data_IF_660185243843
#
_entry.id   IF_660185243843
#
_cell.length_a   1.000
_cell.length_b   1.000
_cell.length_c   1.000
_cell.angle_alpha   90.00
_cell.angle_beta   90.00
_cell.angle_gamma   90.00
#
_symmetry.space_group_name_H-M   'P 1'
#
loop_
_entity.id
_entity.type
_entity.pdbx_description
1 polymer ?
#
# COMPACT_ATOMS: atom_id res chain seq x y z
N UNK A 1 78.58 -24.84 -79.41
CA UNK A 1 77.41 -25.35 -78.54
C UNK A 1 76.33 -25.31 -80.00
N UNK A 2 75.32 -26.78 -80.04
CA UNK A 2 74.52 -27.00 -81.29
C UNK A 2 73.39 -26.21 -80.87
N UNK A 3 72.69 -25.99 -81.84
CA UNK A 3 71.17 -25.27 -81.92
C UNK A 3 70.34 -26.37 -80.97
N UNK A 4 70.33 -27.53 -80.93
CA UNK A 4 70.22 -27.99 -80.08
C UNK A 4 70.03 -27.77 -78.63
N UNK A 5 71.40 -27.92 -78.65
CA UNK A 5 71.41 -27.83 -76.56
C UNK A 5 70.46 -26.68 -76.26
N UNK A 6 70.19 -25.00 -77.17
CA UNK A 6 69.81 -24.01 -76.57
C UNK A 6 68.39 -24.43 -76.69
N UNK A 7 67.74 -24.91 -77.76
CA UNK A 7 66.16 -25.25 -77.33
C UNK A 7 65.88 -25.81 -76.22
N UNK A 8 66.76 -27.40 -76.36
CA UNK A 8 66.44 -27.69 -74.69
C UNK A 8 66.24 -27.14 -73.43
N UNK A 9 67.68 -26.28 -73.26
CA UNK A 9 67.81 -25.35 -72.09
C UNK A 9 66.85 -24.21 -72.47
N UNK A 10 66.14 -23.57 -73.10
CA UNK A 10 64.81 -22.36 -73.61
C UNK A 10 63.48 -22.98 -72.85
N UNK A 11 63.36 -24.22 -73.59
CA UNK A 11 62.29 -25.21 -73.23
C UNK A 11 62.54 -25.44 -71.75
N UNK A 12 63.29 -26.03 -71.00
CA UNK A 12 63.56 -26.03 -69.48
C UNK A 12 63.44 -24.47 -69.37
N UNK A 13 63.89 -23.64 -69.19
CA UNK A 13 63.99 -22.27 -68.63
C UNK A 13 62.47 -22.47 -68.83
N UNK A 14 61.40 -21.82 -69.60
CA UNK A 14 60.01 -21.76 -70.00
C UNK A 14 59.50 -22.87 -69.15
N UNK A 15 59.48 -24.21 -68.64
CA UNK A 15 59.00 -24.92 -68.04
C UNK A 15 59.19 -24.36 -66.35
N UNK A 16 60.51 -23.67 -66.35
CA UNK A 16 60.91 -23.66 -64.59
C UNK A 16 60.22 -22.31 -64.49
N UNK A 17 59.81 -21.25 -65.52
CA UNK A 17 58.99 -19.98 -65.65
C UNK A 17 57.33 -19.94 -65.14
N UNK A 18 57.33 -21.12 -65.66
CA UNK A 18 55.88 -21.56 -65.57
C UNK A 18 55.97 -21.83 -64.64
N UNK A 19 56.41 -22.77 -63.93
CA UNK A 19 55.94 -23.31 -62.54
C UNK A 19 56.48 -22.15 -61.52
N UNK A 20 56.96 -21.54 -61.49
CA UNK A 20 57.22 -20.48 -60.27
C UNK A 20 56.41 -19.56 -60.77
N UNK A 21 55.56 -19.49 -62.17
CA UNK A 21 54.68 -18.59 -62.17
C UNK A 21 52.87 -19.21 -61.83
N UNK A 22 52.92 -20.69 -61.72
CA UNK A 22 52.11 -21.28 -61.39
C UNK A 22 52.27 -21.56 -59.79
N UNK A 23 53.37 -21.81 -59.14
CA UNK A 23 53.42 -21.37 -57.63
C UNK A 23 53.36 -19.56 -56.85
N UNK A 24 53.49 -18.86 -57.55
CA UNK A 24 52.97 -17.34 -57.54
C UNK A 24 51.54 -17.44 -57.31
N UNK A 25 50.82 -17.69 -58.35
CA UNK A 25 49.27 -18.40 -58.77
C UNK A 25 48.66 -18.91 -57.67
N UNK A 26 48.80 -19.87 -56.97
CA UNK A 26 48.50 -20.75 -55.70
C UNK A 26 49.17 -20.00 -55.15
N UNK A 27 50.47 -19.40 -54.26
CA UNK A 27 50.32 -18.32 -53.33
C UNK A 27 49.34 -16.99 -53.41
N UNK A 28 49.04 -16.30 -54.46
CA UNK A 28 48.41 -15.82 -54.59
C UNK A 28 46.68 -16.20 -54.42
N UNK A 29 46.40 -17.21 -54.62
CA UNK A 29 44.90 -18.08 -54.02
C UNK A 29 44.50 -18.43 -52.40
N UNK A 30 45.82 -18.67 -52.30
CA UNK A 30 46.09 -18.97 -50.82
C UNK A 30 45.88 -17.56 -50.01
N UNK A 31 46.61 -16.75 -50.22
CA UNK A 31 46.63 -15.17 -49.37
C UNK A 31 45.55 -14.56 -49.61
N UNK A 32 44.62 -14.87 -50.95
CA UNK A 32 43.22 -14.29 -51.18
C UNK A 32 42.32 -15.41 -50.68
N UNK A 33 41.93 -16.53 -50.24
CA UNK A 33 41.15 -17.60 -49.42
C UNK A 33 41.89 -17.21 -47.86
N UNK A 34 43.02 -16.87 -47.13
CA UNK A 34 43.06 -16.34 -45.89
C UNK A 34 42.80 -15.18 -45.48
N UNK A 35 42.58 -13.56 -46.45
CA UNK A 35 42.16 -12.74 -46.22
C UNK A 35 40.46 -13.07 -46.25
N UNK A 36 39.85 -14.31 -47.30
CA UNK A 36 38.57 -14.08 -47.42
C UNK A 36 38.08 -15.08 -45.84
N UNK A 37 38.94 -15.78 -45.01
CA UNK A 37 38.36 -16.15 -43.58
C UNK A 37 38.96 -15.40 -42.74
N UNK A 38 39.74 -14.26 -43.20
CA UNK A 38 40.29 -13.32 -41.80
C UNK A 38 39.14 -11.85 -41.83
N UNK A 39 38.48 -12.02 -43.04
CA UNK A 39 37.11 -11.03 -43.08
C UNK A 39 36.18 -11.58 -42.76
N UNK A 40 35.68 -12.66 -42.43
CA UNK A 40 34.40 -13.54 -42.56
C UNK A 40 34.42 -13.37 -40.98
N UNK A 41 36.08 -13.92 -40.04
CA UNK A 41 36.05 -14.09 -38.91
C UNK A 41 36.05 -12.93 -38.10
N UNK A 42 36.40 -11.52 -39.09
CA UNK A 42 36.08 -10.02 -38.15
C UNK A 42 34.53 -10.06 -38.58
N UNK A 43 34.11 -9.84 -39.47
CA UNK A 43 32.86 -9.92 -39.79
C UNK A 43 31.85 -10.23 -38.69
N UNK A 44 32.09 -11.94 -38.14
CA UNK A 44 31.62 -12.44 -36.98
C UNK A 44 31.93 -11.92 -36.10
N UNK A 45 32.69 -11.55 -35.93
CA UNK A 45 33.48 -10.70 -34.47
C UNK A 45 32.53 -9.43 -34.56
N UNK A 46 32.57 -8.67 -35.30
CA UNK A 46 31.53 -7.75 -35.32
C UNK A 46 30.24 -7.71 -35.27
N UNK A 47 29.81 -8.99 -35.88
CA UNK A 47 28.17 -9.26 -35.52
C UNK A 47 28.17 -9.73 -33.91
N UNK A 48 28.65 -10.32 -33.71
CA UNK A 48 28.85 -10.68 -32.17
C UNK A 48 28.95 -9.31 -31.25
N UNK A 49 30.18 -8.60 -31.38
CA UNK A 49 29.68 -7.40 -30.39
C UNK A 49 28.72 -6.26 -30.65
N UNK A 50 28.32 -6.68 -31.82
CA UNK A 50 26.85 -5.78 -32.40
C UNK A 50 25.93 -6.33 -31.54
N UNK A 51 26.02 -7.86 -31.80
CA UNK A 51 24.43 -8.22 -30.58
C UNK A 51 24.57 -8.28 -29.09
N UNK A 52 25.88 -7.85 -28.54
CA UNK A 52 26.04 -7.81 -27.44
C UNK A 52 25.58 -6.36 -26.83
N UNK A 53 25.98 -5.11 -27.81
CA UNK A 53 26.28 -4.12 -27.88
C UNK A 53 24.34 -4.08 -27.85
N UNK A 54 24.00 -4.39 -28.83
CA UNK A 54 22.33 -4.07 -28.38
C UNK A 54 22.17 -4.81 -27.51
N UNK A 55 21.76 -6.48 -27.17
CA UNK A 55 21.48 -6.37 -25.92
C UNK A 55 21.78 -5.32 -24.10
N UNK A 56 23.06 -5.28 -24.48
CA UNK A 56 23.41 -4.26 -23.51
C UNK A 56 22.36 -2.68 -23.62
N UNK A 57 22.41 -2.18 -24.49
CA UNK A 57 20.83 -1.05 -24.73
C UNK A 57 19.87 -1.22 -24.22
N UNK A 58 19.31 -2.83 -24.62
CA UNK A 58 17.94 -3.17 -24.14
C UNK A 58 18.25 -3.21 -22.64
N UNK A 59 18.75 -3.75 -22.04
CA UNK A 59 19.04 -4.41 -20.63
C UNK A 59 18.46 -2.73 -19.75
N UNK A 60 19.90 -1.43 -20.74
CA UNK A 60 19.47 -0.44 -19.81
C UNK A 60 18.18 0.47 -19.88
N UNK A 61 17.93 0.02 -21.16
CA UNK A 61 16.66 0.92 -21.60
C UNK A 61 15.29 0.07 -20.43
N UNK A 62 15.72 -1.57 -20.51
CA UNK A 62 14.63 -1.94 -19.11
C UNK A 62 14.68 -1.52 -17.71
N UNK A 63 16.22 -0.88 -17.35
CA UNK A 63 16.50 -0.43 -16.33
C UNK A 63 16.33 1.06 -16.14
N UNK A 64 16.35 1.51 -17.18
CA UNK A 64 15.41 3.24 -16.95
C UNK A 64 14.07 2.98 -16.80
N UNK A 65 13.26 2.04 -16.95
CA UNK A 65 11.95 1.72 -16.58
C UNK A 65 11.12 2.10 -17.95
N UNK A 66 11.70 1.76 -18.92
CA UNK A 66 10.80 1.16 -20.33
C UNK A 66 10.14 0.34 -20.21
N UNK A 67 8.91 0.19 -20.08
CA UNK A 67 7.74 -0.94 -19.94
C UNK A 67 8.05 -2.07 -21.51
N UNK A 68 7.63 -1.58 -22.37
CA UNK A 68 7.95 -2.99 -23.38
C UNK A 68 9.03 -2.75 -23.50
N UNK A 69 10.25 -2.88 -23.46
CA UNK A 69 11.65 -3.62 -23.01
C UNK A 69 11.79 -4.57 -21.56
N UNK A 70 11.50 -3.74 -20.40
CA UNK A 70 10.82 -5.04 -19.54
C UNK A 70 10.14 -6.22 -19.35
N UNK A 71 8.71 -5.79 -20.39
CA UNK A 71 7.81 -6.80 -20.89
C UNK A 71 8.53 -7.56 -21.46
N UNK A 72 9.32 -7.40 -22.54
CA UNK A 72 10.49 -8.29 -23.56
C UNK A 72 10.89 -9.15 -22.85
N UNK A 73 12.02 -8.62 -22.18
CA UNK A 73 12.82 -9.13 -21.13
C UNK A 73 12.22 -10.64 -20.51
N UNK A 74 11.24 -9.77 -19.58
CA UNK A 74 10.22 -10.59 -18.93
C UNK A 74 10.03 -11.88 -19.75
N UNK A 75 9.26 -11.71 -21.07
CA UNK A 75 9.10 -13.12 -21.69
C UNK A 75 10.09 -13.64 -22.22
N UNK A 76 11.48 -13.04 -22.56
CA UNK A 76 12.57 -13.82 -23.26
C UNK A 76 12.66 -14.93 -22.02
N UNK A 77 12.81 -14.04 -20.92
CA UNK A 77 13.74 -14.91 -20.13
C UNK A 77 12.59 -16.36 -19.07
N UNK A 78 11.17 -16.17 -19.38
CA UNK A 78 10.32 -17.10 -18.59
C UNK A 78 11.32 -18.48 -19.58
N UNK A 79 11.72 -18.20 -20.44
CA UNK A 79 12.11 -19.69 -20.86
C UNK A 79 13.05 -20.18 -20.71
N UNK A 80 14.43 -20.13 -20.52
CA UNK A 80 15.30 -19.81 -19.19
C UNK A 80 15.52 -19.95 -18.44
N UNK A 81 14.74 -18.98 -17.55
CA UNK A 81 15.36 -18.61 -16.12
C UNK A 81 13.98 -17.84 -15.45
N UNK A 82 13.11 -18.45 -15.01
CA UNK A 82 12.14 -18.17 -14.32
C UNK A 82 12.24 -16.93 -13.17
N UNK A 83 13.15 -16.83 -12.27
CA UNK A 83 14.02 -15.94 -11.56
C UNK A 83 13.98 -14.24 -12.27
N UNK A 84 14.73 -14.52 -13.23
CA UNK A 84 14.94 -13.53 -14.11
C UNK A 84 13.69 -12.71 -14.91
N UNK A 85 13.05 -13.88 -14.78
CA UNK A 85 11.43 -13.57 -15.70
C UNK A 85 10.80 -12.68 -14.44
N UNK A 86 10.90 -13.30 -13.53
CA UNK A 86 10.35 -12.97 -12.28
C UNK A 86 10.74 -11.09 -11.46
N UNK A 87 12.12 -10.82 -11.53
CA UNK A 87 12.59 -9.79 -11.81
C UNK A 87 12.15 -8.58 -12.58
N UNK A 88 11.97 -8.82 -13.81
CA UNK A 88 11.55 -7.73 -14.66
C UNK A 88 9.89 -7.58 -14.79
N UNK A 89 9.32 -8.66 -14.31
CA UNK A 89 8.05 -8.76 -14.18
C UNK A 89 7.84 -7.54 -12.73
N UNK A 90 8.28 -7.83 -11.88
CA UNK A 90 8.50 -7.13 -10.31
C UNK A 90 8.45 -5.70 -10.67
N UNK A 91 9.43 -4.93 -11.80
CA UNK A 91 9.86 -4.23 -12.00
C UNK A 91 8.82 -3.26 -12.79
N UNK A 92 7.97 -4.68 -13.86
CA UNK A 92 7.06 -3.30 -14.67
C UNK A 92 6.17 -3.32 -13.66
N UNK A 93 5.68 -4.07 -12.45
CA UNK A 93 4.66 -4.47 -11.53
C UNK A 93 4.85 -2.95 -10.34
N UNK A 94 5.89 -2.52 -10.23
CA UNK A 94 6.54 -1.34 -9.16
C UNK A 94 6.25 -0.06 -10.13
N UNK A 95 6.05 0.07 -11.93
CA UNK A 95 5.81 1.00 -11.91
C UNK A 95 4.24 0.91 -12.75
N UNK A 96 3.78 -0.05 -11.79
CA UNK A 96 2.07 0.22 -12.16
C UNK A 96 1.44 -0.74 -13.24
N UNK A 97 2.14 -1.55 -14.25
CA UNK A 97 1.78 -2.08 -15.06
C UNK A 97 1.17 -3.82 -15.01
N UNK A 98 -0.03 -2.86 -15.16
CA UNK A 98 -0.61 -4.49 -15.08
C UNK A 98 -0.21 -5.56 -15.59
N UNK A 99 0.45 -5.71 -16.90
CA UNK A 99 0.98 -7.00 -17.22
C UNK A 99 1.51 -7.33 -16.68
N UNK A 100 2.74 -6.84 -15.71
CA UNK A 100 4.23 -7.00 -14.91
C UNK A 100 3.02 -7.89 -13.96
N UNK A 101 2.23 -7.30 -13.17
CA UNK A 101 1.28 -8.02 -12.06
C UNK A 101 0.83 -9.19 -12.71
N UNK A 102 0.23 -9.40 -13.66
CA UNK A 102 -0.49 -10.97 -14.15
C UNK A 102 0.72 -11.83 -14.78
N UNK A 103 2.06 -11.13 -14.86
CA UNK A 103 3.09 -12.26 -15.01
C UNK A 103 3.50 -12.92 -14.01
N UNK A 104 3.93 -11.96 -12.67
CA UNK A 104 3.73 -12.84 -11.28
C UNK A 104 2.96 -13.65 -10.71
N UNK A 105 1.57 -13.17 -11.34
CA UNK A 105 0.63 -14.35 -10.17
C UNK A 105 0.73 -15.30 -11.49
N UNK A 106 0.43 -15.61 -12.73
CA UNK A 106 0.80 -16.60 -13.12
C UNK A 106 1.93 -17.00 -12.95
N UNK A 107 2.99 -16.63 -13.30
CA UNK A 107 4.30 -17.25 -12.65
C UNK A 107 4.66 -18.03 -11.27
N UNK A 108 3.63 -17.35 -10.36
CA UNK A 108 3.81 -17.99 -9.01
C UNK A 108 3.01 -19.61 -8.85
N UNK A 109 1.94 -19.67 -9.58
CA UNK A 109 0.93 -20.93 -9.98
C UNK A 109 1.91 -22.06 -10.15
N UNK A 110 3.12 -22.12 -10.48
CA UNK A 110 4.21 -22.83 -11.49
C UNK A 110 5.15 -23.02 -9.92
N UNK A 111 5.25 -22.20 -8.62
CA UNK A 111 5.80 -22.49 -8.29
C UNK A 111 5.37 -22.52 -6.52
N UNK A 112 4.11 -23.21 -7.04
CA UNK A 112 3.58 -23.63 -5.52
C UNK A 112 4.23 -23.51 -4.03
N UNK A 113 5.59 -24.28 -4.27
CA UNK A 113 5.99 -24.00 -2.68
C UNK A 113 6.68 -22.77 -1.98
N UNK A 114 6.84 -21.88 -3.13
CA UNK A 114 7.27 -20.83 -2.73
C UNK A 114 6.35 -20.06 -1.87
N UNK A 115 6.04 -19.72 -0.79
CA UNK A 115 5.84 -18.94 0.13
C UNK A 115 5.55 -17.72 0.26
N UNK A 116 7.11 -17.37 -0.27
CA UNK A 116 7.06 -15.88 -0.50
C UNK A 116 6.19 -14.61 -1.52
N UNK A 117 6.42 -15.91 -2.93
CA UNK A 117 6.31 -15.55 -3.55
C UNK A 117 4.62 -15.81 -4.03
N UNK A 118 4.20 -16.68 -3.24
CA UNK A 118 2.82 -16.66 -2.87
C UNK A 118 1.96 -15.77 -2.60
N UNK A 119 2.73 -14.98 -1.39
CA UNK A 119 1.99 -13.85 -0.47
C UNK A 119 2.61 -12.66 -1.69
N UNK A 120 3.31 -12.52 -2.28
CA UNK A 120 3.78 -11.34 -3.22
C UNK A 120 2.73 -11.68 -4.77
N UNK A 121 2.18 -12.77 -5.16
CA UNK A 121 1.37 -12.85 -5.64
C UNK A 121 -0.33 -12.45 -5.54
N UNK A 122 -0.26 -12.85 -3.86
CA UNK A 122 -1.77 -12.05 -3.27
C UNK A 122 -1.70 -10.93 -3.59
N UNK A 123 -0.66 -10.21 -2.78
CA UNK A 123 -0.66 -8.90 -2.93
C UNK A 123 -0.61 -8.36 -4.95
N UNK A 124 -0.67 -8.67 -5.36
CA UNK A 124 -0.34 -7.75 -6.61
C UNK A 124 -1.96 -8.22 -7.63
N UNK A 125 -2.52 -9.53 -7.01
CA UNK A 125 -4.11 -10.28 -7.20
C UNK A 125 -5.02 -8.46 -6.78
N UNK A 126 -4.65 -8.45 -5.25
CA UNK A 126 -5.57 -7.49 -4.76
C UNK A 126 -4.71 -6.04 -5.04
N UNK A 127 -3.96 -5.56 -5.77
CA UNK A 127 -3.10 -4.44 -6.88
C UNK A 127 -4.39 -4.63 -8.20
N UNK A 128 -4.30 -5.26 -8.80
CA UNK A 128 -5.02 -5.67 -10.10
C UNK A 128 -6.78 -5.20 -9.67
N UNK A 129 -7.41 -6.02 -8.92
CA UNK A 129 -8.66 -5.49 -8.73
C UNK A 129 -8.85 -4.14 -8.30
N UNK A 130 -7.75 -3.62 -6.86
CA UNK A 130 -8.26 -2.21 -7.13
C UNK A 130 -7.96 -1.37 -8.26
N UNK A 131 -7.25 -1.64 -9.24
CA UNK A 131 -7.06 -1.01 -10.29
C UNK A 131 -8.21 -0.77 -11.21
N UNK A 132 -8.98 -2.61 -11.03
CA UNK A 132 -10.10 -2.59 -12.28
C UNK A 132 -11.48 -1.63 -11.28
N UNK A 133 -11.42 -1.17 -10.51
CA UNK A 133 -12.28 -0.09 -9.79
C UNK A 133 -13.00 -0.87 -8.27
N UNK A 134 -12.25 -1.98 -7.66
CA UNK A 134 -12.45 -2.59 -6.54
C UNK A 134 -12.25 -1.73 -5.24
N UNK A 135 -12.52 -0.81 -4.54
CA UNK A 135 -11.99 -0.08 -3.48
C UNK A 135 -11.84 -0.71 -2.45
N UNK A 136 -12.27 -1.88 -2.24
CA UNK A 136 -11.76 -2.70 -1.00
C UNK A 136 -10.30 -3.32 -0.89
N UNK A 137 -10.29 -3.91 -2.44
CA UNK A 137 -8.95 -4.06 -2.26
C UNK A 137 -7.73 -2.92 -2.96
N UNK A 138 -8.26 -1.90 -3.78
CA UNK A 138 -7.57 -0.70 -3.59
C UNK A 138 -6.93 -0.34 -2.15
N UNK A 139 -8.02 -0.08 -0.91
CA UNK A 139 -7.59 -0.40 0.21
C UNK A 139 -6.70 -1.34 0.79
N UNK A 140 -7.17 -2.53 0.81
CA UNK A 140 -6.28 -3.65 1.15
C UNK A 140 -4.86 -3.52 0.56
N UNK A 141 -4.52 -3.29 -0.75
CA UNK A 141 -3.03 -3.01 -1.17
C UNK A 141 -2.35 -1.88 -0.78
N UNK A 142 -3.19 -0.65 -0.56
CA UNK A 142 -2.73 0.63 0.26
C UNK A 142 -2.25 0.35 1.45
N UNK A 143 -3.03 -0.32 2.54
CA UNK A 143 -2.42 -1.35 3.47
C UNK A 143 -1.03 -2.34 3.59
N UNK A 144 -1.45 -3.10 2.49
CA UNK A 144 -0.05 -3.88 2.53
C UNK A 144 1.16 -3.07 2.04
N UNK A 145 1.39 -1.65 1.25
CA UNK A 145 2.05 -1.51 1.24
C UNK A 145 2.53 -0.32 2.43
N UNK A 146 1.85 0.32 3.03
CA UNK A 146 2.28 0.47 4.43
C UNK A 146 2.72 -0.06 5.36
N UNK A 147 2.51 -1.83 5.50
CA UNK A 147 2.94 -2.34 6.67
C UNK A 147 3.71 -3.42 5.66
N UNK A 148 4.37 -3.21 4.59
CA UNK A 148 5.25 -4.35 3.96
C UNK A 148 4.55 -5.82 3.63
N UNK A 149 3.33 -6.21 3.78
CA UNK A 149 2.99 -7.55 3.25
C UNK A 149 2.80 -7.77 1.58
N UNK A 150 3.65 -8.97 1.21
CA UNK A 150 3.88 -9.21 -0.26
C UNK A 150 4.62 -8.47 -0.72
N UNK A 151 5.10 -6.89 -0.52
CA UNK A 151 5.94 -6.50 -0.92
C UNK A 151 6.52 -5.44 -0.28
N UNK A 152 7.63 -4.91 -0.97
CA UNK A 152 8.66 -4.03 0.24
C UNK A 152 7.46 -2.78 0.71
N UNK A 153 7.76 -2.09 1.69
CA UNK A 153 7.18 -1.43 2.39
C UNK A 153 7.31 -0.03 1.62
N UNK A 154 6.25 0.70 1.31
CA UNK A 154 6.09 1.94 1.18
C UNK A 154 4.92 2.89 1.18
N UNK A 155 4.91 3.37 2.37
CA UNK A 155 4.26 4.33 3.17
C UNK A 155 3.55 5.36 2.23
N UNK A 156 4.25 6.07 1.64
CA UNK A 156 3.87 7.45 0.81
C UNK A 156 2.57 6.84 -0.60
N UNK A 157 3.00 5.88 -1.19
CA UNK A 157 2.18 5.27 -2.07
C UNK A 157 0.90 4.46 -1.64
N UNK A 158 1.68 3.62 -0.38
CA UNK A 158 0.01 2.96 0.57
C UNK A 158 -0.46 4.03 1.28
N UNK A 159 -0.44 4.98 1.40
CA UNK A 159 -1.45 6.18 2.08
C UNK A 159 -2.23 6.84 0.89
N UNK A 160 -1.55 6.91 -0.12
CA UNK A 160 -2.45 7.82 -1.58
C UNK A 160 -3.40 6.52 -1.77
N UNK A 161 -3.30 5.29 -2.01
CA UNK A 161 -3.85 4.37 -2.33
C UNK A 161 -5.54 4.35 -1.51
N UNK A 162 -4.73 4.38 -0.32
CA UNK A 162 -6.03 4.44 1.26
C UNK A 162 -7.03 5.86 0.75
N UNK A 163 -5.95 6.84 0.80
CA UNK A 163 -6.96 8.60 0.43
C UNK A 163 -7.96 8.38 -0.86
N UNK A 164 -7.32 7.43 -1.97
CA UNK A 164 -8.19 7.38 -2.82
C UNK A 164 -9.09 6.40 -2.85
N UNK A 165 -9.03 5.46 -2.04
CA UNK A 165 -9.88 4.62 -1.99
C UNK A 165 -11.23 5.10 -0.56
N UNK A 166 -10.83 5.87 -0.35
CA UNK A 166 -11.64 6.41 0.91
C UNK A 166 -12.60 7.73 0.36
N UNK A 167 -12.03 8.60 -1.26
CA UNK A 167 -12.38 9.32 -1.63
C UNK A 167 -13.63 8.90 -2.93
N UNK A 168 -13.49 7.77 -3.23
CA UNK A 168 -14.25 6.69 -4.01
C UNK A 168 -15.11 5.88 -3.10
N UNK A 169 -15.03 6.30 -1.84
CA UNK A 169 -15.93 5.67 -0.70
C UNK A 169 -16.37 4.51 -0.16
N UNK A 170 -15.11 3.91 -0.22
CA UNK A 170 -14.33 2.68 0.93
C UNK A 170 -14.43 3.17 2.39
N UNK A 171 -15.77 2.86 3.01
CA UNK A 171 -15.72 3.18 4.65
C UNK A 171 -14.50 2.87 5.04
N UNK A 172 -13.82 1.34 5.07
CA UNK A 172 -12.96 1.10 5.64
C UNK A 172 -11.33 1.57 5.78
N UNK A 173 -11.83 2.62 4.46
CA UNK A 173 -10.15 3.82 4.14
C UNK A 173 -10.63 5.07 4.97
N UNK A 174 -11.84 5.03 4.84
CA UNK A 174 -12.13 6.72 5.25
C UNK A 174 -11.99 6.57 7.28
N UNK A 175 -12.38 5.35 8.02
CA UNK A 175 -11.77 5.02 8.86
C UNK A 175 -10.41 5.05 9.22
N UNK A 176 -9.50 4.31 8.52
CA UNK A 176 -8.28 4.17 8.62
C UNK A 176 -7.51 5.51 8.30
N UNK A 177 -8.21 6.38 7.81
CA UNK A 177 -7.97 7.93 7.27
C UNK A 177 -8.13 8.65 8.61
N UNK A 178 -8.81 8.56 9.46
CA UNK A 178 -9.38 8.97 10.58
C UNK A 178 -7.85 8.45 11.73
N UNK A 179 -7.84 7.20 11.69
CA UNK A 179 -6.68 6.70 12.77
C UNK A 179 -5.94 7.29 12.48
N UNK A 180 -5.20 7.02 11.15
CA UNK A 180 -3.90 7.33 10.40
C UNK A 180 -3.65 9.20 10.91
N UNK A 181 -5.24 9.85 11.01
CA UNK A 181 -4.32 11.67 11.57
C UNK A 181 -4.42 11.87 13.21
N UNK A 182 -4.52 10.54 13.47
CA UNK A 182 -4.36 10.62 15.58
C UNK A 182 -3.15 9.81 15.20
N UNK A 183 -2.29 8.74 14.50
CA UNK A 183 -1.57 8.64 14.45
C UNK A 183 -0.17 8.72 14.93
N UNK A 184 0.98 8.57 16.59
CA UNK A 184 2.19 9.05 16.50
C UNK A 184 2.83 9.33 15.30
N UNK A 185 2.80 8.34 14.78
CA UNK A 185 3.62 8.23 13.20
C UNK A 185 3.46 9.54 12.19
N UNK A 186 2.27 9.96 12.03
CA UNK A 186 1.55 10.92 11.28
C UNK A 186 2.34 12.21 12.38
N UNK A 187 3.64 12.73 11.93
CA UNK A 187 3.69 14.30 12.66
C UNK A 187 2.98 15.34 11.75
N UNK A 188 2.55 15.20 10.84
CA UNK A 188 1.78 16.51 9.95
C UNK A 188 -0.02 15.80 10.62
N UNK A 189 -0.51 15.07 11.27
CA UNK A 189 -1.64 15.19 11.44
C UNK A 189 -2.33 15.70 12.89
N UNK A 190 -3.75 16.07 11.79
CA UNK A 190 -4.81 16.71 12.74
C UNK A 190 -5.57 16.29 13.49
N UNK A 191 -6.21 16.57 13.96
CA UNK A 191 -7.32 16.34 15.00
C UNK A 191 -8.92 16.55 13.90
N UNK A 192 -9.00 17.60 13.83
CA UNK A 192 -10.11 17.71 12.59
C UNK A 192 -10.17 17.26 11.03
N UNK A 193 -9.44 17.18 10.67
CA UNK A 193 -8.54 15.94 9.48
C UNK A 193 -9.67 14.54 10.71
N UNK A 194 -9.30 14.04 11.25
CA UNK A 194 -9.88 12.80 11.45
C UNK A 194 -11.44 12.76 11.87
N UNK A 195 -11.59 13.79 12.80
CA UNK A 195 -13.10 13.75 12.72
C UNK A 195 -13.52 13.72 11.70
N UNK A 196 -13.21 15.05 10.28
CA UNK A 196 -14.00 14.67 9.36
C UNK A 196 -13.37 13.35 8.54
N UNK A 197 -12.92 12.57 8.62
CA UNK A 197 -12.76 11.12 8.02
C UNK A 197 -14.15 10.56 8.39
N UNK A 198 -14.29 10.26 10.00
CA UNK A 198 -15.16 9.84 10.94
C UNK A 198 -16.56 10.23 10.82
N UNK A 199 -16.15 11.22 10.59
CA UNK A 199 -17.89 11.70 9.83
C UNK A 199 -18.34 11.57 8.45
N UNK A 200 -17.58 11.27 7.19
CA UNK A 200 -17.75 10.89 6.42
C UNK A 200 -18.23 9.41 6.31
N UNK A 201 -17.01 8.68 6.74
CA UNK A 201 -17.67 7.18 7.40
C UNK A 201 -19.29 7.28 7.94
N UNK A 202 -19.01 8.04 9.03
CA UNK A 202 -20.40 7.85 9.39
C UNK A 202 -21.71 8.08 9.10
N UNK A 203 -21.79 9.37 7.78
CA UNK A 203 -22.51 9.27 6.98
C UNK A 203 -23.25 8.49 5.92
N UNK A 204 -22.15 7.58 5.74
CA UNK A 204 -22.31 6.24 5.19
C UNK A 204 -23.02 5.21 6.01
N UNK A 205 -23.81 5.44 6.89
CA UNK A 205 -24.23 4.96 7.89
C UNK A 205 -23.02 3.73 8.47
N UNK A 206 -21.89 4.18 8.72
CA UNK A 206 -21.11 3.14 9.20
C UNK A 206 -21.26 3.09 10.69
N UNK A 207 -21.06 2.29 11.32
CA UNK A 207 -21.08 1.64 13.12
C UNK A 207 -20.18 2.45 13.45
N UNK A 208 -18.61 1.91 12.78
CA UNK A 208 -17.70 2.05 13.39
C UNK A 208 -17.12 3.75 13.36
N UNK A 209 -17.97 4.46 12.21
CA UNK A 209 -17.45 5.44 11.65
C UNK A 209 -18.63 6.23 12.81
N UNK A 210 -19.77 5.79 13.14
CA UNK A 210 -20.50 6.87 13.91
C UNK A 210 -19.87 6.42 15.49
N UNK A 211 -19.31 5.11 15.69
CA UNK A 211 -18.06 5.24 16.98
C UNK A 211 -17.03 6.24 17.31
N UNK A 212 -16.53 6.48 16.27
CA UNK A 212 -15.41 7.37 16.71
C UNK A 212 -16.27 8.52 16.28
N UNK A 213 -16.82 9.04 15.52
CA UNK A 213 -17.07 10.48 15.95
C UNK A 213 -17.81 10.40 17.26
N UNK A 214 -18.84 9.69 17.75
CA UNK A 214 -18.69 9.56 19.55
C UNK A 214 -17.87 9.82 20.12
N UNK A 215 -16.69 9.44 19.75
CA UNK A 215 -15.62 9.04 20.86
C UNK A 215 -14.40 10.44 20.78
N UNK A 216 -14.67 10.85 19.75
CA UNK A 216 -14.08 12.34 18.99
C UNK A 216 -14.24 13.48 20.25
N UNK A 217 -16.58 13.85 20.07
CA UNK A 217 -16.89 14.43 20.71
C UNK A 217 -16.80 14.27 22.34
N UNK A 218 -16.95 13.17 22.86
CA UNK A 218 -16.51 12.82 23.97
C UNK A 218 -15.28 13.08 24.75
N UNK A 219 -14.20 13.00 23.85
CA UNK A 219 -12.61 13.48 24.58
C UNK A 219 -12.09 14.90 23.61
N UNK A 220 -12.83 15.66 23.05
CA UNK A 220 -12.75 16.53 22.64
C UNK A 220 -11.43 16.44 21.33
N UNK A 221 -11.59 15.59 20.45
CA UNK A 221 -10.63 15.03 19.42
C UNK A 221 -11.14 16.49 18.26
N UNK A 222 -10.37 17.20 17.65
CA UNK A 222 -10.96 17.69 16.60
C UNK A 222 -12.22 18.80 17.06
N UNK A 223 -12.80 18.76 17.98
CA UNK A 223 -14.01 19.70 18.29
C UNK A 223 -14.15 19.88 19.82
N UNK A 224 -14.79 20.80 20.32
CA UNK A 224 -15.09 20.96 21.84
C UNK A 224 -15.42 19.42 22.07
N UNK A 225 -15.57 19.46 23.39
CA UNK A 225 -15.67 18.05 24.56
C UNK A 225 -17.83 18.38 24.33
N UNK A 226 -18.12 17.37 24.20
CA UNK A 226 -19.91 17.49 24.18
C UNK A 226 -20.24 16.23 24.62
N UNK A 227 -20.91 15.96 25.55
CA UNK A 227 -21.51 14.84 26.14
C UNK A 227 -22.32 14.30 25.10
N UNK A 228 -23.48 15.35 25.29
CA UNK A 228 -24.61 15.00 24.02
C UNK A 228 -24.51 14.80 23.21
N UNK A 229 -23.73 15.52 22.16
CA UNK A 229 -23.18 15.21 20.72
C UNK A 229 -22.60 13.70 20.93
N UNK A 230 -21.67 13.31 21.93
CA UNK A 230 -20.64 11.97 21.75
C UNK A 230 -21.67 10.93 21.91
N UNK A 231 -23.08 10.50 22.89
CA UNK A 231 -23.69 10.02 23.60
C UNK A 231 -24.73 9.87 22.37
N UNK A 232 -24.79 10.73 21.52
CA UNK A 232 -26.06 10.63 20.09
C UNK A 232 -25.38 9.67 18.97
N UNK A 233 -24.28 9.73 19.18
CA UNK A 233 -23.45 9.09 17.65
C UNK A 233 -23.59 7.90 18.14
N UNK A 234 -23.21 7.15 19.53
CA UNK A 234 -22.64 6.46 20.26
C UNK A 234 -24.20 5.43 20.14
N UNK A 235 -25.35 6.17 20.76
CA UNK A 235 -26.50 5.65 20.61
C UNK A 235 -27.11 5.16 19.42
N UNK A 236 -27.22 5.76 18.78
CA UNK A 236 -27.08 5.99 16.94
C UNK A 236 -26.37 4.45 16.47
N UNK A 237 -25.05 4.44 16.65
CA UNK A 237 -24.55 3.06 16.09
C UNK A 237 -25.13 1.97 17.10
N UNK A 238 -25.55 2.08 18.10
CA UNK A 238 -26.11 0.76 19.11
C UNK A 238 -27.33 0.74 18.70
N UNK A 239 -28.35 1.84 18.31
CA UNK A 239 -29.64 1.44 17.59
C UNK A 239 -29.51 0.65 15.86
N UNK A 240 -28.69 0.98 15.64
CA UNK A 240 -27.99 -0.11 14.37
C UNK A 240 -27.70 -1.43 14.56
N UNK A 241 -27.82 -2.04 16.15
CA UNK A 241 -27.12 -2.93 16.31
C UNK A 241 -25.83 -3.52 17.04
N UNK A 242 -24.87 -2.65 16.98
CA UNK A 242 -23.53 -2.69 16.96
C UNK A 242 -23.11 -2.33 18.65
N UNK A 243 -22.95 -3.61 18.89
CA UNK A 243 -22.47 -4.30 20.74
C UNK A 243 -21.24 -3.28 21.31
N UNK A 244 -20.12 -2.68 20.31
CA UNK A 244 -19.32 -2.27 20.20
C UNK A 244 -19.70 -0.63 21.24
N UNK A 245 -20.88 -0.23 20.19
CA UNK A 245 -21.73 1.38 20.27
C UNK A 245 -22.39 1.33 21.42
N UNK A 246 -22.66 0.34 22.18
CA UNK A 246 -23.49 -0.51 23.34
C UNK A 246 -23.09 0.33 23.90
N UNK A 247 -21.47 -0.63 24.58
CA UNK A 247 -20.41 -0.42 25.11
C UNK A 247 -20.11 0.86 25.45
N UNK A 248 -19.34 1.54 24.23
CA UNK A 248 -18.99 2.76 24.61
C UNK A 248 -20.64 3.95 24.72
N UNK A 249 -21.85 3.73 24.42
CA UNK A 249 -22.61 4.50 25.07
C UNK A 249 -23.01 4.19 26.58
N UNK A 250 -22.98 2.81 26.88
CA UNK A 250 -23.07 2.34 28.48
C UNK A 250 -22.09 2.90 29.01
N UNK A 251 -20.75 3.11 28.66
CA UNK A 251 -19.06 3.64 29.76
C UNK A 251 -19.36 5.32 29.36
N UNK A 252 -20.24 6.10 28.90
CA UNK A 252 -20.35 7.51 28.19
C UNK A 252 -20.83 7.83 29.03
N UNK A 253 -22.26 7.64 29.61
CA UNK A 253 -23.19 7.18 30.38
C UNK A 253 -22.85 7.00 32.09
N UNK A 254 -22.35 6.35 32.49
CA UNK A 254 -21.54 5.43 34.08
C UNK A 254 -21.55 6.94 34.74
N UNK A 255 -21.84 7.24 36.00
CA UNK A 255 -21.59 8.25 37.16
C UNK A 255 -22.58 9.64 36.07
N UNK A 256 -23.26 10.04 35.32
CA UNK A 256 -23.76 10.46 34.60
C UNK A 256 -24.76 11.17 35.54
N UNK A 257 -25.01 12.43 36.11
CA UNK A 257 -25.94 12.41 36.48
C UNK A 257 -26.86 11.57 37.25
N UNK A 258 -28.77 11.95 37.94
CA UNK A 258 -29.36 10.93 38.39
C UNK A 258 -29.95 9.78 37.85
N UNK A 259 -29.80 9.56 36.44
CA UNK A 259 -29.79 8.60 35.66
C UNK A 259 -29.40 8.24 34.63
N UNK A 260 -27.92 8.27 34.68
CA UNK A 260 -27.24 8.24 34.08
C UNK A 260 -26.82 6.64 34.04
N UNK A 261 -26.59 6.19 35.63
CA UNK A 261 -26.71 4.32 35.95
C UNK A 261 -27.24 3.63 35.37
N UNK A 262 -28.82 4.02 35.16
CA UNK A 262 -29.87 3.36 34.77
C UNK A 262 -29.72 3.16 33.61
N UNK A 263 -29.27 4.34 32.64
CA UNK A 263 -29.11 4.43 30.61
C UNK A 263 -28.09 3.21 30.25
N UNK A 264 -26.81 3.53 31.06
CA UNK A 264 -25.55 2.93 30.94
C UNK A 264 -25.59 1.21 31.50
N UNK A 265 -26.58 0.93 32.89
CA UNK A 265 -26.76 -0.78 32.43
C UNK A 265 -27.59 -0.96 31.35
N UNK A 266 -28.69 -0.13 30.98
CA UNK A 266 -29.14 -0.93 29.76
C UNK A 266 -28.76 -0.97 28.71
N UNK A 267 -27.90 -0.07 27.79
CA UNK A 267 -26.63 -0.32 27.36
C UNK A 267 -25.60 -1.64 27.28
N UNK A 268 -25.09 -1.49 28.57
CA UNK A 268 -24.19 -2.70 28.55
C UNK A 268 -24.96 -4.30 28.83
N UNK A 269 -25.79 -3.87 29.10
CA UNK A 269 -26.69 -5.25 29.35
C UNK A 269 -26.88 -5.80 27.69
N UNK A 270 -27.78 -4.59 26.84
CA UNK A 270 -27.87 -4.53 25.59
C UNK A 270 -26.63 -6.04 24.97
N UNK A 271 -25.15 -5.14 25.25
CA UNK A 271 -24.12 -5.14 24.47
C UNK A 271 -23.53 -7.05 25.17
N UNK A 272 -23.68 -7.23 26.31
CA UNK A 272 -22.96 -8.15 26.95
C UNK A 272 -24.07 -9.05 25.97
N UNK A 273 -25.55 -9.07 25.75
CA UNK A 273 -26.32 -10.02 25.24
C UNK A 273 -26.29 -10.58 23.83
N UNK A 274 -25.73 -9.54 22.95
CA UNK A 274 -25.08 -9.36 21.80
C UNK A 274 -23.24 -9.76 21.38
N UNK A 275 -23.14 -10.38 22.92
CA UNK A 275 -21.72 -11.15 23.05
C UNK A 275 -20.33 -10.34 23.36
N UNK A 276 -20.74 -8.78 23.31
CA UNK A 276 -19.47 -8.08 23.42
C UNK A 276 -19.05 -8.13 25.09
N UNK A 277 -17.93 -9.19 25.24
CA UNK A 277 -17.52 -9.95 26.78
C UNK A 277 -17.02 -8.38 27.62
N UNK A 278 -16.93 -7.47 27.65
CA UNK A 278 -16.19 -6.35 28.09
C UNK A 278 -17.55 -5.17 28.53
N UNK A 279 -18.42 -5.58 28.19
CA UNK A 279 -19.62 -5.50 28.34
C UNK A 279 -20.32 -5.90 30.37
N UNK A 280 -19.86 -7.15 30.21
CA UNK A 280 -20.51 -7.77 31.29
C UNK A 280 -20.30 -7.55 32.46
N UNK A 281 -18.59 -7.00 32.70
CA UNK A 281 -17.95 -6.80 34.10
C UNK A 281 -18.22 -5.02 34.38
N UNK A 282 -17.92 -4.11 33.16
CA UNK A 282 -18.83 -3.37 33.85
C UNK A 282 -20.48 -2.95 33.75
N UNK A 283 -21.00 -3.85 33.24
CA UNK A 283 -22.49 -3.98 33.74
C UNK A 283 -23.02 -4.28 35.13
N UNK A 284 -21.85 -5.58 35.33
CA UNK A 284 -22.19 -5.44 36.76
C UNK A 284 -21.78 -5.30 37.74
N UNK A 285 -20.87 -4.11 37.69
CA UNK A 285 -20.38 -2.59 38.37
C UNK A 285 -21.04 -1.77 38.64
N UNK A 286 -22.23 -1.30 37.07
CA UNK A 286 -23.18 -0.47 37.72
C UNK A 286 -24.24 -1.11 38.16
N UNK A 287 -24.58 -2.65 38.09
CA UNK A 287 -25.48 -2.93 38.72
C UNK A 287 -25.35 -2.84 40.29
N UNK A 288 -24.08 -2.81 40.79
CA UNK A 288 -23.88 -2.94 42.20
C UNK A 288 -24.46 -1.79 42.18
N UNK A 289 -24.38 -0.73 42.09
CA UNK A 289 -24.25 0.64 42.47
C UNK A 289 -25.63 1.19 42.38
N UNK A 290 -26.63 0.38 41.48
CA UNK A 290 -28.05 1.01 41.40
C UNK A 290 -28.74 -0.08 42.42
N UNK A 291 -28.47 -1.13 42.60
CA UNK A 291 -29.34 -2.29 43.51
C UNK A 291 -30.06 -3.42 42.79
N UNK A 292 -30.59 -3.88 43.21
CA UNK A 292 -31.28 -5.21 42.13
C UNK A 292 -32.53 -5.03 42.00
N UNK A 293 -33.36 -4.42 42.75
CA UNK A 293 -34.68 -4.17 42.27
C UNK A 293 -34.87 -2.96 41.07
N UNK A 294 -33.90 -2.21 41.29
CA UNK A 294 -33.76 -1.42 39.94
C UNK A 294 -33.50 -2.19 38.60
N UNK A 295 -32.52 -3.11 39.00
CA UNK A 295 -31.55 -3.97 38.13
C UNK A 295 -32.42 -4.71 37.19
N UNK A 296 -33.89 -5.41 38.13
CA UNK A 296 -34.69 -6.44 37.71
C UNK A 296 -35.93 -5.43 36.89
N UNK A 297 -36.12 -4.27 37.75
CA UNK A 297 -36.85 -3.56 36.51
C UNK A 297 -36.41 -3.13 35.18
N UNK A 298 -35.04 -2.25 34.91
CA UNK A 298 -34.51 -1.83 33.81
C UNK A 298 -34.28 -3.40 32.85
N UNK A 299 -34.13 -4.26 33.50
CA UNK A 299 -34.60 -6.13 32.65
C UNK A 299 -34.80 -6.24 31.70
N UNK A 300 -36.05 -5.63 32.76
CA UNK A 300 -37.92 -5.65 32.01
C UNK A 300 -38.12 -5.50 30.55
N UNK A 301 -37.60 -3.80 30.39
CA UNK A 301 -37.72 -2.92 29.68
C UNK A 301 -36.67 -3.24 28.87
N UNK A 302 -35.32 -3.78 28.73
CA UNK A 302 -34.15 -4.22 27.89
C UNK A 302 -34.16 -5.20 27.25
N UNK A 303 -35.24 -6.29 27.71
CA UNK A 303 -35.42 -7.43 27.11
C UNK A 303 -36.05 -7.53 25.79
N UNK A 304 -37.25 -6.84 25.99
CA UNK A 304 -37.98 -6.58 24.73
C UNK A 304 -37.36 -5.77 23.83
N UNK A 305 -36.71 -4.54 24.20
CA UNK A 305 -35.68 -4.53 23.09
C UNK A 305 -34.53 -4.93 22.50
N UNK A 306 -34.12 -5.81 23.25
CA UNK A 306 -32.43 -6.66 22.51
C UNK A 306 -33.36 -7.95 21.55
N UNK A 307 -34.85 -7.89 21.61
CA UNK A 307 -35.64 -8.78 20.26
C UNK A 307 -36.01 -8.06 19.68
N UNK A 308 -35.99 -6.44 19.51
CA UNK A 308 -36.39 -5.75 18.50
C UNK A 308 -35.01 -5.29 17.89
N UNK A 309 -34.42 -5.27 18.45
CA UNK A 309 -32.97 -4.71 18.10
C UNK A 309 -32.04 -6.06 17.05
N UNK A 310 -32.29 -7.34 17.67
CA UNK A 310 -32.07 -8.65 16.77
C UNK A 310 -32.60 -8.81 15.80
N UNK A 311 -34.15 -8.35 15.81
CA UNK A 311 -35.07 -8.34 14.92
C UNK A 311 -34.66 -7.35 13.59
N UNK A 312 -33.64 -6.53 13.78
CA UNK A 312 -33.52 -5.61 12.98
C UNK A 312 -34.73 -4.28 12.85
N UNK A 313 -35.83 -4.62 13.34
CA UNK A 313 -37.33 -3.82 13.28
C UNK A 313 -37.17 -2.33 14.04
N UNK A 314 -35.73 -1.69 13.94
CA UNK A 314 -35.92 -0.84 14.64
C UNK A 314 -35.63 1.08 13.85
N UNK A 315 -36.53 1.59 14.10
CA UNK A 315 -36.80 2.77 13.21
C UNK A 315 -35.92 4.20 13.73
N UNK A 316 -35.39 4.93 13.17
CA UNK A 316 -34.60 5.64 13.18
C UNK A 316 -34.57 6.67 13.84
N UNK A 317 -33.96 6.76 14.95
CA UNK A 317 -34.31 7.61 16.16
C UNK A 317 -35.35 7.40 17.18
N UNK A 318 -35.48 5.92 16.78
CA UNK A 318 -36.43 5.53 17.84
C UNK A 318 -36.43 4.98 19.52
N UNK A 319 -35.33 4.57 19.48
CA UNK A 319 -34.68 4.13 21.11
C UNK A 319 -34.13 5.89 21.56
N UNK A 320 -33.38 6.17 20.91
CA UNK A 320 -32.84 7.54 21.49
C UNK A 320 -33.91 8.44 21.80
N UNK A 321 -35.13 8.59 20.93
CA UNK A 321 -36.35 9.33 21.51
C UNK A 321 -36.88 8.81 22.31
N UNK A 322 -36.89 7.34 22.83
CA UNK A 322 -37.72 6.73 23.94
C UNK A 322 -37.20 7.58 25.24
N UNK A 323 -35.76 7.13 25.12
CA UNK A 323 -34.68 7.29 26.17
C UNK A 323 -34.97 8.46 26.83
N UNK A 324 -34.97 9.50 25.54
CA UNK A 324 -34.93 11.24 25.89
C UNK A 324 -36.10 11.65 26.61
N UNK A 325 -37.27 10.74 25.81
CA UNK A 325 -39.06 11.35 26.88
C UNK A 325 -38.58 10.47 28.46
N UNK A 326 -38.18 9.11 28.30
CA UNK A 326 -38.32 8.43 30.11
C UNK A 326 -36.92 9.19 30.78
N UNK A 327 -36.38 9.81 30.52
CA UNK A 327 -34.97 10.30 31.01
C UNK A 327 -34.71 11.76 31.26
N UNK A 328 -35.77 12.43 30.86
CA UNK A 328 -36.33 13.73 30.38
C UNK A 328 -34.96 14.09 30.12
N UNK A 329 -33.57 13.33 28.70
CA UNK A 329 -32.63 14.25 28.54
C UNK A 329 -32.62 15.27 27.31
N UNK A 330 -31.81 15.91 27.51
CA UNK A 330 -31.54 16.60 26.30
C UNK A 330 -31.34 16.38 25.02
N UNK A 331 -32.73 16.58 24.06
CA UNK A 331 -32.67 16.44 22.42
C UNK A 331 -31.71 16.78 21.88
N UNK A 332 -30.61 15.75 21.17
CA UNK A 332 -30.12 16.59 20.13
C UNK A 332 -30.13 15.44 19.00
N UNK A 333 -29.95 16.41 17.90
CA UNK A 333 -30.46 15.69 16.10
C UNK A 333 -29.58 16.37 15.66
N UNK A 334 -28.38 16.03 14.73
CA UNK A 334 -27.77 17.41 14.21
C UNK A 334 -28.28 17.31 12.88
N UNK A 335 -28.65 18.68 12.51
CA UNK A 335 -28.42 19.30 11.48
C UNK A 335 -28.40 19.07 10.25
N UNK A 336 -28.93 19.37 9.03
CA UNK A 336 -27.83 19.12 7.95
C UNK A 336 -26.58 19.56 7.51
N UNK A 337 -27.15 20.92 7.94
CA UNK A 337 -25.77 22.07 7.93
C UNK A 337 -25.04 21.85 8.90
N UNK A 338 -25.07 21.09 10.29
CA UNK A 338 -23.94 20.98 11.43
C UNK A 338 -23.46 19.93 10.66
N UNK A 339 -23.53 18.85 9.94
CA UNK A 339 -23.09 18.41 9.41
C UNK A 339 -22.27 18.31 8.19
N UNK A 340 -22.85 19.02 7.42
CA UNK A 340 -22.13 20.05 6.38
C UNK A 340 -21.11 21.00 6.78
N UNK A 341 -20.90 21.79 7.81
CA UNK A 341 -20.19 22.57 8.13
C UNK A 341 -18.80 21.81 8.78
N UNK A 342 -18.69 20.73 9.31
CA UNK A 342 -17.39 19.78 9.49
C UNK A 342 -17.07 19.18 8.40
N UNK A 343 -17.97 18.92 7.45
CA UNK A 343 -17.47 18.58 6.06
C UNK A 343 -17.28 19.55 4.84
N UNK A 344 -17.69 20.97 4.95
CA UNK A 344 -17.13 21.71 3.80
C UNK A 344 -16.09 22.81 4.48
N UNK A 345 -15.44 22.45 5.53
CA UNK A 345 -14.22 23.17 6.38
C UNK A 345 -13.08 22.47 5.10
N UNK A 346 -13.16 22.35 4.20
CA UNK A 346 -12.14 21.80 3.37
C UNK A 346 -10.78 23.01 2.95
N UNK A 347 -10.84 23.89 3.75
CA UNK A 347 -10.58 25.46 3.22
C UNK A 347 -9.91 26.42 3.72
N UNK A 348 -9.67 25.93 4.87
CA UNK A 348 -8.38 27.71 5.73
C UNK A 348 -7.14 26.48 6.19
N UNK A 349 -6.90 25.18 6.11
CA UNK A 349 -4.82 25.10 6.40
C UNK A 349 -4.39 24.32 5.79
N UNK A 350 -5.05 23.39 4.86
CA UNK A 350 -4.44 22.48 3.74
C UNK A 350 -3.56 22.59 2.77
N UNK A 351 -4.22 23.68 1.86
CA UNK A 351 -3.67 24.18 1.05
C UNK A 351 -1.86 24.45 1.26
N UNK A 352 -1.78 24.97 2.29
CA UNK A 352 -0.91 26.23 2.65
C UNK A 352 0.66 25.08 2.82
N UNK A 353 0.14 23.89 3.65
CA UNK A 353 0.98 23.02 4.00
C UNK A 353 1.70 22.26 3.13
N UNK A 354 0.81 21.69 2.07
CA UNK A 354 1.39 21.16 0.91
C UNK A 354 2.06 21.48 -0.10
N UNK A 355 1.65 22.74 -0.43
CA UNK A 355 2.58 23.92 -1.57
C UNK A 355 3.92 24.16 -1.17
N UNK A 356 4.15 24.24 -0.04
CA UNK A 356 5.53 24.42 0.66
C UNK A 356 6.35 23.05 1.35
N UNK A 357 6.14 21.98 0.79
CA UNK A 357 6.81 21.27 1.05
C UNK A 357 6.70 20.42 -0.51
N UNK A 358 5.58 21.24 -1.58
CA UNK A 358 6.16 20.79 -2.68
C UNK A 358 6.73 21.96 -3.98
N UNK A 359 7.66 22.69 -3.09
CA UNK A 359 7.78 24.04 -3.83
C UNK A 359 9.31 24.07 -2.98
N UNK A 360 10.07 22.83 -2.50
CA UNK A 360 11.70 22.68 -2.39
C UNK A 360 12.22 23.03 -4.13
N UNK A 361 12.67 24.63 -4.79
CA UNK A 361 12.87 24.61 -5.76
C UNK A 361 14.82 24.40 -6.02
N UNK A 362 13.91 23.22 -6.80
CA UNK A 362 15.16 22.43 -7.91
C UNK A 362 16.22 23.55 -8.30
N UNK A 363 17.42 24.26 -8.25
CA UNK A 363 18.16 25.31 -8.61
C UNK A 363 19.55 24.24 -9.08
N UNK A 364 19.31 24.68 -10.80
CA UNK A 364 20.50 23.58 -11.00
C UNK A 364 21.67 24.65 -10.84
N UNK A 365 22.54 24.67 -10.00
CA UNK A 365 23.77 25.20 -10.08
C UNK A 365 24.57 24.37 -10.48
N UNK A 366 25.10 24.84 -12.23
CA UNK A 366 25.94 24.46 -13.09
C UNK A 366 26.71 25.51 -12.07
N UNK A 367 27.74 24.97 -11.94
CA UNK A 367 29.06 25.58 -11.59
C UNK A 367 30.42 24.50 -12.22
N UNK A 368 30.80 25.06 -13.40
CA UNK A 368 32.48 24.15 -13.37
C UNK A 368 33.37 25.15 -12.55
N UNK A 369 34.12 23.74 -12.11
CA UNK A 369 35.34 24.03 -11.50
C UNK A 369 36.26 22.85 -11.44
N UNK A 370 37.21 23.13 -12.09
CA UNK A 370 38.37 22.41 -12.33
C UNK A 370 39.09 21.64 -11.07
N UNK A 371 39.80 20.56 -11.81
CA UNK A 371 40.78 19.82 -10.56
C UNK A 371 42.01 20.72 -10.10
N UNK A 372 42.39 20.26 -8.96
CA UNK A 372 43.86 20.41 -8.34
C UNK A 372 43.24 19.86 -6.95
N UNK A 373 44.17 19.06 -6.70
CA UNK A 373 44.13 18.17 -5.48
C UNK A 373 44.73 18.77 -4.13
N UNK A 374 44.64 18.09 -3.04
CA UNK A 374 45.41 17.75 -2.01
C UNK A 374 44.89 16.97 -0.85
N UNK A 375 45.79 16.10 0.00
CA UNK A 375 45.74 14.89 0.64
C UNK A 375 44.95 15.27 2.20
N UNK A 376 44.72 14.13 3.05
CA UNK A 376 44.66 13.98 4.36
C UNK A 376 43.18 14.75 5.13
N UNK A 377 42.68 13.91 6.22
CA UNK A 377 42.76 12.85 7.22
C UNK A 377 41.43 12.34 7.20
N UNK A 378 41.16 10.99 8.10
CA UNK A 378 40.51 10.54 8.78
C UNK A 378 40.69 10.98 9.91
N UNK A 379 39.33 10.92 11.08
CA UNK A 379 39.00 9.71 11.49
C UNK A 379 37.55 9.89 11.96
N UNK A 380 36.83 9.05 12.14
CA UNK A 380 36.29 8.12 13.87
C UNK A 380 34.89 6.88 12.72
N UNK A 381 35.01 5.99 13.38
CA UNK A 381 33.98 4.68 13.04
C UNK A 381 33.27 4.60 14.31
N UNK A 382 32.01 4.16 14.65
CA UNK A 382 31.38 4.03 15.70
C UNK A 382 30.74 3.00 15.29
N UNK A 383 31.27 1.97 15.85
CA UNK A 383 30.57 0.53 15.93
C UNK A 383 29.64 0.65 16.54
N UNK A 384 28.09 0.05 15.49
CA UNK A 384 26.80 0.12 16.17
C UNK A 384 26.77 -1.54 16.56
N UNK A 385 26.25 -1.60 18.15
CA UNK A 385 25.99 -2.67 18.47
C UNK A 385 25.10 -3.31 17.98
N UNK A 386 25.47 -4.98 18.17
CA UNK A 386 24.53 -6.10 17.71
C UNK A 386 23.03 -6.40 18.36
N UNK A 387 22.58 -5.47 19.38
CA UNK A 387 21.46 -6.03 20.49
C UNK A 387 20.53 -5.63 19.92
N UNK A 388 20.24 -4.80 18.76
CA UNK A 388 18.62 -4.27 18.08
C UNK A 388 17.99 -5.00 17.71
N UNK A 389 18.17 -6.21 17.29
CA UNK A 389 17.47 -7.24 16.51
C UNK A 389 16.65 -8.00 17.76
N UNK A 390 15.68 -7.52 18.89
CA UNK A 390 14.64 -8.68 19.06
C UNK A 390 13.04 -8.34 18.66
N UNK A 391 12.60 -8.88 18.13
CA UNK A 391 11.24 -8.94 17.04
C UNK A 391 10.17 -9.67 18.18
N UNK A 392 10.22 -10.04 18.82
CA UNK A 392 9.49 -11.03 20.07
C UNK A 392 8.78 -10.73 20.90
N UNK A 393 8.00 -9.15 21.13
CA UNK A 393 7.66 -8.85 22.08
C UNK A 393 6.32 -7.80 21.68
N UNK A 394 5.19 -8.21 21.37
CA UNK A 394 4.07 -7.89 21.85
C UNK A 394 3.73 -6.17 21.96
N UNK A 395 2.29 -5.99 20.91
CA UNK A 395 1.32 -5.21 21.18
C UNK A 395 0.04 -5.52 20.29
N UNK A 396 -0.24 -6.85 20.76
CA UNK A 396 -1.79 -7.32 20.65
C UNK A 396 -2.87 -7.74 22.35
N UNK A 397 -3.28 -6.74 22.21
CA UNK A 397 -4.68 -7.53 23.28
C UNK A 397 -5.12 -6.40 23.61
N UNK A 398 -6.27 -6.34 23.52
CA UNK A 398 -7.64 -6.66 23.29
C UNK A 398 -8.46 -5.36 22.15
#
# INVERSE_FOLDING_TARGET
>A
MSSMGIAIAATGLSLVLIFVWMISLSMRKQRLEAERKAREAAYRKAMHKAREQERKEREFKAETGHIPTILFLAKEAEKDNIRQALYWYDKAAKLDNVTGMYGIVRLSERMREDVILKEQANFWRTAIAGMEGDTEAKFSTGKALVFGRGTEKNIPKGNQLIETAAEEGCIDAMIYMGEWQLSPDNSAGRSADALYWFMKAAEKDSADGKIQVGLCYLNGIGTEKSMVKGCYWLERAAEGGSAKAMYHAGEAWKDKGKTGNAIAYVWLFLAANMGYQPARTLRDEVATNIGVDVVVGLQSIAKPLQRKLASGMVRKHSIIRALNKVYKREAYFPAEEELNAVLNDENKDASEAWEEASTLDFQPNMTTVTAEGQASTSPNEKKLSKDALDFTQNFLQP
#
